data_IF_046325327089
#
_entry.id   IF_046325327089
#
_cell.length_a   1.000
_cell.length_b   1.000
_cell.length_c   1.000
_cell.angle_alpha   90.00
_cell.angle_beta   90.00
_cell.angle_gamma   90.00
#
_symmetry.space_group_name_H-M   'P 1'
#
loop_
_entity.id
_entity.type
_entity.pdbx_description
1 polymer ?
#
# COMPACT_ATOMS: atom_id res chain seq x y z
N UNK A 1 0.95 -5.43 13.79
CA UNK A 1 1.91 -5.19 12.85
C UNK A 1 1.65 -3.91 12.04
N UNK A 2 0.82 -3.07 12.34
CA UNK A 2 0.40 -1.69 11.31
C UNK A 2 1.51 -1.06 12.19
N UNK A 3 2.15 -1.39 13.33
CA UNK A 3 3.09 -0.16 14.12
C UNK A 3 4.11 -0.30 13.10
N UNK A 4 4.83 0.71 12.49
CA UNK A 4 6.04 0.34 11.60
C UNK A 4 7.40 1.51 11.60
N UNK A 5 8.79 0.93 11.93
CA UNK A 5 9.61 1.95 12.17
C UNK A 5 9.96 3.04 10.87
N UNK A 6 9.42 4.05 11.01
CA UNK A 6 9.36 5.29 10.23
C UNK A 6 10.53 5.61 9.58
N UNK A 7 10.38 5.60 7.81
CA UNK A 7 11.57 5.82 7.02
C UNK A 7 11.37 7.10 6.94
N UNK A 8 12.53 8.03 7.49
CA UNK A 8 12.89 9.85 7.49
C UNK A 8 14.62 9.53 6.31
N UNK A 9 14.80 9.14 5.52
CA UNK A 9 16.02 8.50 4.97
C UNK A 9 15.88 10.48 4.44
N UNK A 10 14.38 11.00 3.90
CA UNK A 10 14.47 12.43 2.86
C UNK A 10 12.92 12.69 3.85
N UNK A 11 12.26 14.08 3.43
CA UNK A 11 11.21 14.60 3.78
C UNK A 11 9.96 13.62 3.23
N UNK A 12 10.47 13.53 1.73
CA UNK A 12 9.28 12.92 0.73
C UNK A 12 9.37 11.09 1.26
N UNK A 13 10.28 10.59 1.95
CA UNK A 13 10.02 9.04 1.99
C UNK A 13 9.16 9.21 3.74
N UNK A 14 9.63 10.67 4.65
CA UNK A 14 8.59 10.65 6.00
C UNK A 14 7.28 10.71 5.61
N UNK A 15 7.06 11.60 4.10
CA UNK A 15 5.88 12.02 4.00
C UNK A 15 4.90 10.61 3.15
N UNK A 16 5.52 10.29 2.42
CA UNK A 16 5.13 8.68 2.08
C UNK A 16 4.55 7.70 2.64
N UNK A 17 5.69 7.29 3.36
CA UNK A 17 5.66 6.48 4.81
C UNK A 17 4.02 6.69 5.47
N UNK A 18 3.79 8.31 5.85
CA UNK A 18 2.78 8.66 6.45
C UNK A 18 1.25 8.31 5.94
N UNK A 19 1.59 8.75 4.91
CA UNK A 19 0.33 8.79 3.82
C UNK A 19 0.25 7.47 2.94
N UNK A 20 1.00 6.22 3.46
CA UNK A 20 0.83 4.75 3.48
C UNK A 20 -0.13 3.70 3.82
N UNK A 21 -1.21 3.26 3.07
CA UNK A 21 -2.03 2.40 3.52
C UNK A 21 -1.50 0.75 3.21
N UNK A 22 -2.28 0.18 4.17
CA UNK A 22 -1.70 -1.28 3.57
C UNK A 22 -3.18 -2.32 4.18
N UNK A 23 -2.94 -2.85 2.90
CA UNK A 23 -4.56 -3.97 3.78
C UNK A 23 -4.08 -5.63 4.15
N UNK A 24 -2.51 -5.45 4.60
CA UNK A 24 -1.99 -6.44 5.22
C UNK A 24 -2.21 -5.52 6.77
N UNK A 25 -2.74 -6.71 8.04
CA UNK A 25 -2.90 -6.79 9.21
C UNK A 25 -3.66 -7.75 10.01
N UNK A 26 -3.83 -7.74 11.34
CA UNK A 26 -4.83 -8.52 11.83
C UNK A 26 -6.62 -8.13 11.61
N UNK A 27 -6.99 -9.23 10.89
CA UNK A 27 -8.27 -8.91 9.89
C UNK A 27 -8.44 -9.00 8.46
N UNK A 28 -7.00 -8.41 8.45
CA UNK A 28 -6.85 -8.05 6.38
C UNK A 28 -6.77 -9.22 6.18
N UNK A 29 -6.02 -9.30 4.51
CA UNK A 29 -5.34 -10.04 3.69
C UNK A 29 -4.03 -10.78 3.82
N UNK A 30 -3.50 -11.66 3.77
CA UNK A 30 -2.35 -12.60 4.00
C UNK A 30 -1.56 -12.02 2.45
N UNK A 31 -0.52 -12.11 2.60
CA UNK A 31 -0.04 -12.30 1.22
C UNK A 31 -0.07 -13.41 0.41
N UNK A 32 -0.41 -14.63 1.12
CA UNK A 32 -0.09 -16.05 0.38
C UNK A 32 -1.97 -15.95 -0.28
N UNK A 33 -2.78 -15.34 0.13
CA UNK A 33 -4.10 -15.69 -0.25
C UNK A 33 -4.73 -14.68 -0.96
N UNK A 34 -3.64 -13.51 -1.04
CA UNK A 34 -4.82 -12.38 -1.67
C UNK A 34 -4.35 -12.38 -3.79
N UNK A 35 -5.09 -12.97 -3.92
CA UNK A 35 -5.42 -13.10 -5.96
C UNK A 35 -5.13 -11.99 -6.61
N UNK A 36 -4.97 -11.99 -7.69
CA UNK A 36 -5.58 -11.08 -8.70
C UNK A 36 -6.02 -9.96 -8.79
N UNK A 37 -7.62 -10.40 -8.75
CA UNK A 37 -9.00 -9.37 -8.56
C UNK A 37 -8.19 -8.23 -7.02
N UNK A 38 -7.71 -8.55 -6.11
CA UNK A 38 -7.45 -7.54 -4.72
C UNK A 38 -6.55 -7.06 -5.31
N UNK A 39 -5.38 -7.11 -5.99
CA UNK A 39 -4.16 -6.31 -6.31
C UNK A 39 -4.10 -5.35 -7.67
N UNK A 40 -5.48 -5.99 -8.68
CA UNK A 40 -5.47 -4.99 -9.79
C UNK A 40 -6.34 -3.25 -9.36
N UNK A 41 -6.09 -2.66 -10.57
CA UNK A 41 -5.78 -1.47 -10.45
C UNK A 41 -7.76 -1.29 -10.79
N UNK A 42 -8.46 -1.01 -9.74
CA UNK A 42 -9.90 -0.23 -9.96
C UNK A 42 -10.33 0.83 -10.27
N UNK A 43 -11.35 0.93 -11.40
CA UNK A 43 -11.52 2.50 -11.71
C UNK A 43 -12.21 3.46 -10.80
N UNK A 44 -12.32 3.10 -9.82
CA UNK A 44 -12.91 3.26 -8.22
C UNK A 44 -11.59 4.31 -7.17
N UNK A 45 -10.18 3.72 -8.07
CA UNK A 45 -9.03 4.11 -6.93
C UNK A 45 -8.50 5.46 -7.92
N UNK A 46 -9.48 6.27 -9.17
CA UNK A 46 -8.91 7.77 -9.17
C UNK A 46 -9.49 8.54 -8.45
N UNK A 47 -8.33 9.38 -8.30
CA UNK A 47 -8.87 10.36 -7.24
C UNK A 47 -8.29 10.17 -5.65
N UNK A 48 -8.33 8.83 -5.35
CA UNK A 48 -8.41 8.43 -3.78
C UNK A 48 -7.26 7.86 -3.35
N UNK A 49 -6.29 6.63 -4.54
CA UNK A 49 -5.75 6.04 -4.28
C UNK A 49 -4.66 6.08 -5.25
N UNK A 50 -3.32 6.55 -5.46
CA UNK A 50 -2.01 6.25 -6.12
C UNK A 50 -2.44 4.88 -7.03
N UNK A 51 -2.60 4.78 -8.71
CA UNK A 51 -2.36 3.61 -8.83
C UNK A 51 -1.20 3.26 -9.22
N UNK A 52 -0.29 3.76 -9.45
CA UNK A 52 1.48 3.93 -9.80
C UNK A 52 2.27 3.39 -8.25
N UNK A 53 2.04 4.33 -7.36
CA UNK A 53 2.60 4.07 -5.70
C UNK A 53 2.47 2.80 -5.07
N UNK A 54 3.23 1.68 -5.89
CA UNK A 54 2.99 -0.02 -4.99
C UNK A 54 4.35 -0.23 -4.65
N UNK A 55 4.75 -0.64 -4.01
CA UNK A 55 5.79 -1.75 -3.70
C UNK A 55 5.81 -2.44 -5.13
N UNK A 56 6.74 -3.12 -5.34
CA UNK A 56 7.18 -4.20 -6.50
C UNK A 56 7.45 -5.63 -5.25
N UNK A 57 7.20 -6.43 -6.37
CA UNK A 57 7.48 -8.40 -5.70
C UNK A 57 6.10 -8.68 -4.85
N UNK A 58 6.40 -8.70 -3.70
CA UNK A 58 5.11 -9.69 -3.01
C UNK A 58 3.58 -8.73 -2.64
N UNK A 59 4.13 -7.60 -2.29
CA UNK A 59 3.66 -6.61 -1.84
C UNK A 59 2.92 -6.01 -2.58
N UNK A 60 2.77 -6.03 -4.21
CA UNK A 60 2.10 -5.32 -5.12
C UNK A 60 0.82 -5.52 -4.81
N UNK A 61 -0.15 -4.19 -4.77
CA UNK A 61 -1.53 -3.90 -4.70
C UNK A 61 -1.82 -4.32 -3.33
N UNK A 62 -1.54 -4.66 -2.90
CA UNK A 62 -1.54 -4.37 -1.45
C UNK A 62 -1.23 -3.78 -0.26
N UNK A 63 -0.37 -2.82 -0.73
CA UNK A 63 -0.12 -1.67 -0.17
C UNK A 63 0.38 -0.30 -1.06
N UNK A 64 -0.36 0.50 -0.80
CA UNK A 64 -1.27 1.95 -1.85
C UNK A 64 -0.69 3.24 -1.11
N UNK A 65 -0.42 4.63 -1.74
CA UNK A 65 -0.36 5.65 -1.27
C UNK A 65 -1.62 6.46 -1.68
N UNK A 66 -2.20 7.32 -0.64
CA UNK A 66 -3.06 8.17 -1.08
C UNK A 66 -2.75 9.00 -2.07
N UNK A 67 -3.93 9.41 -2.88
CA UNK A 67 -3.61 10.37 -4.27
C UNK A 67 -3.15 12.11 -3.48
#
# INVERSE_FOLDING_TARGET
>A
QLSQFMDQNNPLSGLTHKRRLSALGPGGLSRERAGLEVRDVHPSHYGRMCPIETPEGPNIGLIGSLS
#
